data_IF_140560131812
#
_entry.id   IF_140560131812
#
_cell.length_a   1.000
_cell.length_b   1.000
_cell.length_c   1.000
_cell.angle_alpha   90.00
_cell.angle_beta   90.00
_cell.angle_gamma   90.00
#
_symmetry.space_group_name_H-M   'P 1'
#
loop_
_entity.id
_entity.type
_entity.pdbx_description
1 polymer ?
#
# COMPACT_ATOMS: atom_id res chain seq x y z
N UNK A 1 -29.33 10.68 -7.29
CA UNK A 1 -28.52 10.55 -6.51
C UNK A 1 -27.67 11.95 -6.73
N UNK A 2 -27.34 12.56 -7.46
CA UNK A 2 -26.53 13.86 -8.02
C UNK A 2 -27.44 15.27 -7.16
N UNK A 3 -28.31 15.10 -7.07
CA UNK A 3 -29.07 16.69 -6.37
C UNK A 3 -28.69 16.80 -4.65
N UNK A 4 -28.01 15.58 -3.91
CA UNK A 4 -27.74 16.13 -2.52
C UNK A 4 -26.80 15.87 -2.22
N UNK A 5 -25.86 14.91 -3.33
CA UNK A 5 -24.26 14.72 -3.85
C UNK A 5 -23.45 16.18 -2.85
N UNK A 6 -23.35 17.70 -3.25
CA UNK A 6 -22.67 18.27 -3.10
C UNK A 6 -23.27 18.93 -1.18
N UNK A 7 -24.41 18.53 -1.41
CA UNK A 7 -24.69 18.97 0.33
C UNK A 7 -24.26 17.30 1.22
N UNK A 8 -23.81 16.53 0.73
CA UNK A 8 -23.73 15.20 1.25
C UNK A 8 -22.03 15.41 1.66
N UNK A 9 -21.40 15.98 0.41
CA UNK A 9 -20.18 15.89 0.66
C UNK A 9 -19.63 16.87 1.57
N UNK A 10 -20.24 18.00 1.62
CA UNK A 10 -19.94 19.36 2.44
C UNK A 10 -20.29 18.78 4.33
N UNK A 11 -21.26 18.18 4.11
CA UNK A 11 -21.32 17.49 5.65
C UNK A 11 -20.40 16.12 6.41
N UNK A 12 -20.01 15.17 5.48
CA UNK A 12 -19.77 13.70 5.27
C UNK A 12 -18.03 14.14 4.99
N UNK A 13 -17.58 14.66 3.83
CA UNK A 13 -16.41 14.66 3.25
C UNK A 13 -16.40 13.70 1.73
N UNK A 14 -15.74 13.39 0.97
CA UNK A 14 -15.60 12.92 0.03
C UNK A 14 -16.38 11.66 -0.13
N UNK A 15 -17.43 11.69 -1.28
CA UNK A 15 -18.42 10.27 -1.66
C UNK A 15 -17.50 8.94 -1.48
N UNK A 16 -15.69 9.22 -1.89
CA UNK A 16 -14.96 7.88 -1.89
C UNK A 16 -15.16 7.31 -0.78
N UNK A 17 -15.28 7.73 0.61
CA UNK A 17 -15.35 7.21 2.13
C UNK A 17 -16.57 6.80 2.50
N UNK A 18 -17.81 6.89 1.22
CA UNK A 18 -18.95 5.91 1.39
C UNK A 18 -19.10 4.66 1.18
N UNK A 19 -18.28 4.64 0.04
CA UNK A 19 -18.19 3.28 -0.85
C UNK A 19 -18.29 2.39 -0.05
N UNK A 20 -19.26 1.48 -0.28
CA UNK A 20 -19.66 -0.16 0.59
C UNK A 20 -18.96 -1.16 -0.14
N UNK A 21 -18.63 -0.59 -1.33
CA UNK A 21 -17.45 -1.64 -1.72
C UNK A 21 -16.52 -2.25 -0.91
N UNK A 22 -15.57 -1.53 0.04
CA UNK A 22 -15.04 -2.27 0.67
C UNK A 22 -15.62 -2.74 1.62
N UNK A 23 -16.76 -3.00 2.33
CA UNK A 23 -17.31 -3.71 3.27
C UNK A 23 -17.90 -5.04 2.44
N UNK A 24 -18.44 -4.64 1.02
CA UNK A 24 -19.13 -5.59 0.46
C UNK A 24 -17.69 -7.06 0.10
N UNK A 25 -16.93 -6.39 -0.48
CA UNK A 25 -15.85 -7.08 -0.50
C UNK A 25 -15.51 -8.14 0.64
N UNK A 26 -15.18 -7.40 1.50
CA UNK A 26 -14.79 -8.04 2.97
C UNK A 26 -16.24 -9.72 2.73
N UNK A 27 -16.95 -9.05 2.74
CA UNK A 27 -18.48 -10.25 2.95
C UNK A 27 -17.83 -11.53 2.12
N UNK A 28 -16.94 -11.56 1.49
CA UNK A 28 -16.66 -12.80 1.02
C UNK A 28 -15.33 -13.45 1.97
N UNK A 29 -14.53 -12.85 2.71
CA UNK A 29 -13.49 -13.13 3.30
C UNK A 29 -14.29 -13.78 4.86
N UNK A 30 -15.19 -13.47 5.19
CA UNK A 30 -16.45 -13.85 6.44
C UNK A 30 -17.21 -14.93 5.95
N UNK A 31 -17.37 -15.30 4.22
CA UNK A 31 -18.23 -16.38 3.90
C UNK A 31 -17.34 -17.75 3.92
N UNK A 32 -16.09 -16.90 3.54
CA UNK A 32 -15.09 -18.26 3.55
C UNK A 32 -15.05 -18.43 4.96
N UNK A 33 -14.50 -18.08 5.91
CA UNK A 33 -14.57 -18.49 7.43
C UNK A 33 -15.77 -19.47 7.54
N UNK A 34 -16.88 -18.79 7.41
CA UNK A 34 -18.05 -19.35 7.91
C UNK A 34 -18.60 -20.68 7.04
N UNK A 35 -17.51 -20.94 6.06
CA UNK A 35 -18.36 -21.94 5.38
C UNK A 35 -17.63 -23.42 6.16
N UNK A 36 -16.58 -23.55 6.77
CA UNK A 36 -15.47 -24.52 7.53
C UNK A 36 -16.25 -24.23 9.26
N UNK A 37 -17.18 -23.63 9.71
CA UNK A 37 -17.24 -23.87 10.88
C UNK A 37 -18.89 -24.80 11.29
N UNK A 38 -19.04 -25.11 12.36
CA UNK A 38 -20.13 -25.96 12.97
C UNK A 38 -21.20 -24.64 13.20
N UNK A 39 -22.44 -24.59 12.36
CA UNK A 39 -23.46 -23.72 12.66
C UNK A 39 -23.94 -23.22 14.41
N UNK A 40 -23.13 -23.69 15.12
CA UNK A 40 -23.82 -23.40 16.61
C UNK A 40 -23.51 -22.15 17.29
N UNK A 41 -22.31 -21.82 16.68
CA UNK A 41 -22.17 -20.45 16.90
C UNK A 41 -21.57 -19.45 16.13
N UNK A 42 -21.71 -19.39 15.11
CA UNK A 42 -20.68 -18.48 13.94
C UNK A 42 -19.98 -17.52 13.89
N UNK A 43 -20.69 -16.34 14.96
CA UNK A 43 -20.09 -15.28 15.11
C UNK A 43 -18.13 -15.63 16.07
N UNK A 44 -18.71 -16.31 17.23
CA UNK A 44 -17.90 -16.73 17.79
C UNK A 44 -16.46 -17.64 17.07
N UNK A 45 -16.69 -18.22 16.24
CA UNK A 45 -15.55 -19.07 15.84
C UNK A 45 -15.26 -18.36 14.55
N UNK A 46 -15.79 -17.32 13.98
CA UNK A 46 -15.69 -16.82 12.88
C UNK A 46 -14.45 -15.68 13.53
N UNK A 47 -14.41 -15.38 14.97
CA UNK A 47 -13.61 -14.27 15.81
C UNK A 47 -12.63 -15.18 16.57
N UNK A 48 -12.79 -16.46 16.46
CA UNK A 48 -11.56 -17.45 16.92
C UNK A 48 -10.65 -17.43 15.25
N UNK A 49 -11.01 -17.46 14.25
CA UNK A 49 -10.43 -17.82 12.55
C UNK A 49 -9.63 -16.15 12.46
N UNK A 50 -10.21 -15.62 12.96
CA UNK A 50 -9.66 -13.80 12.72
C UNK A 50 -8.54 -13.90 13.79
N UNK A 51 -8.57 -14.03 14.77
CA UNK A 51 -7.62 -14.23 15.99
C UNK A 51 -6.87 -14.88 15.65
N UNK A 52 -6.79 -16.27 14.93
CA UNK A 52 -5.70 -17.24 14.56
C UNK A 52 -5.13 -16.50 13.51
N UNK A 53 -5.86 -15.79 12.60
CA UNK A 53 -4.98 -15.11 11.39
C UNK A 53 -3.85 -14.27 11.68
N UNK A 54 -4.07 -12.99 12.68
CA UNK A 54 -3.76 -12.32 13.14
C UNK A 54 -2.35 -12.76 13.34
N UNK A 55 -2.72 -13.91 14.91
CA UNK A 55 -1.82 -14.60 15.02
C UNK A 55 -0.48 -15.44 14.51
N UNK A 56 -1.05 -15.72 12.79
CA UNK A 56 -0.11 -16.39 12.21
C UNK A 56 0.46 -15.15 11.53
N UNK A 57 0.12 -14.18 11.11
CA UNK A 57 0.68 -13.14 10.50
C UNK A 57 1.42 -12.30 11.51
N UNK A 58 1.52 -12.42 12.76
CA UNK A 58 2.59 -11.84 13.73
C UNK A 58 3.72 -12.75 13.89
N UNK A 59 3.24 -14.07 14.25
CA UNK A 59 4.35 -15.24 14.23
C UNK A 59 5.23 -15.14 13.16
N UNK A 60 4.75 -15.16 11.77
CA UNK A 60 5.89 -14.92 10.33
C UNK A 60 6.72 -13.69 10.37
N UNK A 61 5.79 -12.83 10.92
CA UNK A 61 6.95 -11.26 10.95
C UNK A 61 7.37 -11.09 11.63
N UNK A 62 7.53 -12.03 12.56
CA UNK A 62 8.58 -12.01 13.80
C UNK A 62 8.54 -10.66 14.91
N UNK A 63 7.12 -11.23 14.95
CA UNK A 63 6.44 -9.74 15.73
C UNK A 63 7.29 -10.62 17.35
N UNK A 64 7.25 -9.35 18.64
CA UNK A 64 6.89 -9.81 19.89
C UNK A 64 6.15 -9.61 20.54
N UNK A 65 5.60 -11.16 21.14
CA UNK A 65 4.28 -11.28 21.82
C UNK A 65 4.33 -11.87 23.03
N UNK A 66 3.41 -11.75 23.39
CA UNK A 66 3.48 -11.87 25.01
C UNK A 66 2.60 -12.81 25.32
N UNK A 67 3.41 -14.33 26.28
CA UNK A 67 2.74 -15.36 27.21
C UNK A 67 1.90 -15.03 27.97
N UNK A 68 1.25 -15.34 28.14
CA UNK A 68 0.45 -15.14 29.71
C UNK A 68 1.02 -16.43 30.47
N UNK A 69 0.50 -17.26 30.06
CA UNK A 69 1.50 -18.36 30.49
C UNK A 69 3.03 -18.44 31.67
N UNK A 70 3.15 -17.78 30.41
CA UNK A 70 5.08 -17.74 31.24
C UNK A 70 5.07 -16.00 32.03
N UNK A 71 4.51 -15.29 31.99
CA UNK A 71 4.43 -13.99 31.55
C UNK A 71 4.97 -13.19 31.05
N UNK A 72 5.92 -13.53 29.81
CA UNK A 72 7.18 -12.91 29.49
C UNK A 72 6.29 -12.22 27.41
N UNK A 73 7.67 -11.65 27.24
CA UNK A 73 7.18 -11.25 26.09
C UNK A 73 8.52 -12.26 25.06
N UNK A 74 8.18 -13.02 24.22
CA UNK A 74 8.76 -14.08 23.20
C UNK A 74 8.84 -13.05 22.21
N UNK A 75 9.97 -13.71 21.47
CA UNK A 75 9.99 -13.58 19.48
C UNK A 75 9.69 -14.80 19.21
N UNK A 76 8.92 -15.04 17.81
CA UNK A 76 9.52 -16.34 17.05
C UNK A 76 11.41 -16.34 16.72
N UNK A 77 11.13 -17.62 16.62
CA UNK A 77 12.42 -17.77 16.42
C UNK A 77 12.65 -17.57 14.91
N UNK A 78 14.00 -17.72 14.04
CA UNK A 78 14.90 -17.59 12.71
C UNK A 78 14.22 -18.63 12.10
N UNK A 79 13.89 -19.84 12.56
CA UNK A 79 13.08 -21.29 11.82
C UNK A 79 12.06 -21.11 11.71
N UNK A 80 10.91 -20.47 12.44
CA UNK A 80 9.73 -19.69 12.20
C UNK A 80 9.57 -18.97 11.27
N UNK A 81 10.15 -18.18 11.50
CA UNK A 81 10.23 -16.66 10.16
C UNK A 81 10.36 -17.14 8.66
N UNK A 82 11.78 -18.19 9.07
CA UNK A 82 12.05 -19.05 7.67
C UNK A 82 11.13 -19.34 6.62
N UNK A 83 10.07 -20.12 7.40
CA UNK A 83 8.81 -20.49 6.43
C UNK A 83 8.42 -19.77 5.83
N UNK A 84 8.21 -18.67 6.09
CA UNK A 84 7.04 -17.68 5.37
C UNK A 84 8.12 -16.82 4.01
N UNK A 85 9.54 -16.16 4.80
CA UNK A 85 10.38 -15.33 4.30
C UNK A 85 11.15 -16.44 3.26
N UNK A 86 11.32 -18.23 3.25
CA UNK A 86 12.24 -18.59 2.29
C UNK A 86 10.82 -19.43 1.11
N UNK A 87 9.62 -19.36 1.46
CA UNK A 87 8.70 -19.64 0.52
C UNK A 87 8.27 -18.66 -0.09
N UNK A 88 8.12 -18.76 -1.09
CA UNK A 88 7.23 -18.04 -2.31
C UNK A 88 5.72 -18.41 -2.18
N UNK A 89 5.57 -20.05 -2.43
CA UNK A 89 4.27 -20.66 -2.49
C UNK A 89 3.42 -20.18 -1.13
N UNK A 90 4.21 -19.68 0.25
CA UNK A 90 3.55 -19.66 1.50
C UNK A 90 2.95 -18.44 1.64
N UNK A 91 4.16 -17.59 0.62
CA UNK A 91 3.92 -16.25 0.84
C UNK A 91 2.70 -15.76 -0.13
N UNK A 92 2.96 -16.28 -1.45
CA UNK A 92 1.31 -15.99 -1.85
C UNK A 92 0.10 -16.49 -1.91
N UNK A 93 0.43 -17.96 -1.08
CA UNK A 93 -1.35 -18.61 -0.61
C UNK A 93 -1.32 -17.56 0.78
N UNK A 94 -0.65 -16.87 1.50
CA UNK A 94 -1.05 -15.74 2.77
C UNK A 94 -1.12 -14.80 1.87
N UNK A 95 -1.37 -14.34 0.59
CA UNK A 95 -1.68 -13.13 -0.10
C UNK A 95 -0.42 -11.98 -0.17
N UNK A 96 0.41 -12.44 0.19
CA UNK A 96 2.08 -11.90 0.20
C UNK A 96 2.51 -11.38 -1.29
N UNK A 97 2.51 -10.14 -1.73
CA UNK A 97 3.32 -10.33 -3.04
C UNK A 97 4.05 -9.06 -3.00
N UNK A 98 5.80 -9.61 -3.00
CA UNK A 98 6.68 -8.37 -3.01
C UNK A 98 6.78 -7.75 -3.84
N UNK A 99 6.61 -8.24 -5.37
CA UNK A 99 6.38 -7.19 -6.52
C UNK A 99 5.35 -6.44 -6.57
N UNK A 100 4.48 -6.47 -5.49
CA UNK A 100 3.47 -5.31 -5.26
C UNK A 100 3.73 -4.41 -4.26
N UNK A 101 5.03 -5.10 -3.39
CA UNK A 101 5.21 -3.60 -2.67
C UNK A 101 6.54 -2.95 -3.86
N UNK A 102 7.43 -3.56 -4.54
CA UNK A 102 8.46 -3.13 -4.65
C UNK A 102 7.82 -2.03 -6.30
N UNK A 103 7.06 -2.66 -6.95
CA UNK A 103 6.07 -1.44 -7.26
C UNK A 103 5.99 -0.18 -6.93
N UNK A 104 6.39 1.29 -6.86
CA UNK A 104 7.22 1.26 -7.59
C UNK A 104 8.08 2.76 -7.50
N UNK A 105 9.54 2.76 -7.99
CA UNK A 105 10.20 3.63 -7.88
C UNK A 105 10.06 5.15 -8.55
N UNK A 106 8.96 5.67 -8.10
CA UNK A 106 8.38 6.70 -7.98
C UNK A 106 8.89 7.98 -6.99
N UNK A 107 9.18 9.48 -7.81
CA UNK A 107 9.09 9.64 -9.33
C UNK A 107 9.87 9.12 -10.08
N UNK A 108 9.78 9.07 -11.22
CA UNK A 108 11.06 8.39 -12.25
C UNK A 108 11.01 9.16 -13.51
N UNK A 109 12.17 9.76 -13.83
CA UNK A 109 12.73 10.01 -14.91
C UNK A 109 12.16 9.32 -16.24
N UNK A 110 11.03 9.47 -17.13
CA UNK A 110 10.40 8.67 -17.88
C UNK A 110 11.15 9.52 -19.52
N UNK A 111 11.84 10.50 -19.72
CA UNK A 111 12.37 10.87 -20.93
C UNK A 111 13.07 11.95 -20.73
N UNK A 112 14.47 11.95 -20.96
CA UNK A 112 15.45 12.76 -20.77
C UNK A 112 15.34 13.95 -22.55
N UNK A 113 15.04 13.44 -23.21
CA UNK A 113 15.28 14.22 -23.96
C UNK A 113 13.89 15.01 -24.35
N UNK A 114 14.74 16.38 -24.25
CA UNK A 114 13.65 17.69 -24.97
C UNK A 114 13.68 18.26 -25.92
N UNK A 115 12.86 17.97 -26.90
CA UNK A 115 12.73 18.78 -28.45
C UNK A 115 13.37 20.29 -27.81
N UNK A 116 13.87 20.58 -28.87
CA UNK A 116 14.62 21.94 -29.14
C UNK A 116 13.76 23.09 -29.02
N UNK A 117 12.45 22.85 -29.40
CA UNK A 117 10.79 23.75 -29.65
C UNK A 117 10.22 23.79 -28.37
N UNK A 118 10.54 23.10 -27.55
CA UNK A 118 10.36 22.85 -25.99
C UNK A 118 11.67 23.32 -25.14
N UNK A 119 13.02 23.79 -25.47
CA UNK A 119 13.43 24.11 -23.90
C UNK A 119 13.21 25.06 -23.42
N UNK A 120 13.44 25.18 -22.36
CA UNK A 120 12.88 26.06 -21.48
C UNK A 120 14.04 26.56 -20.40
N UNK A 121 14.12 27.70 -20.24
CA UNK A 121 15.16 28.24 -18.89
C UNK A 121 14.97 27.49 -17.63
N UNK A 122 15.95 26.79 -17.05
CA UNK A 122 15.39 26.94 -15.43
C UNK A 122 15.05 27.94 -14.79
N UNK A 123 13.65 28.18 -14.17
CA UNK A 123 13.08 29.40 -13.33
C UNK A 123 14.19 29.48 -12.07
N UNK A 124 14.35 30.92 -12.16
CA UNK A 124 15.27 31.76 -10.92
C UNK A 124 15.14 31.05 -9.69
N UNK A 125 13.92 31.06 -9.21
CA UNK A 125 13.58 30.47 -8.22
C UNK A 125 13.87 28.48 -7.71
N UNK A 126 13.90 28.30 -8.65
CA UNK A 126 14.38 26.17 -9.27
C UNK A 126 15.75 26.87 -8.35
N UNK A 127 16.81 27.75 -9.01
CA UNK A 127 17.88 27.59 -9.43
C UNK A 127 19.04 28.24 -7.82
N UNK A 128 17.80 29.09 -7.19
CA UNK A 128 18.04 29.77 -6.06
C UNK A 128 17.82 28.70 -4.59
N UNK A 129 16.84 27.77 -5.04
CA UNK A 129 16.87 26.56 -4.17
C UNK A 129 17.74 25.63 -4.46
N UNK A 130 18.52 25.30 -5.52
CA UNK A 130 19.10 24.34 -5.44
C UNK A 130 20.62 25.04 -6.01
N UNK A 131 21.54 25.92 -5.30
CA UNK A 131 22.75 26.75 -5.90
C UNK A 131 24.12 26.20 -6.18
N UNK A 132 23.61 24.78 -5.66
CA UNK A 132 25.05 23.39 -5.30
C UNK A 132 24.90 22.53 -6.58
N UNK A 133 23.51 22.53 -6.94
CA UNK A 133 23.44 21.29 -7.83
C UNK A 133 22.82 22.01 -9.59
N UNK A 134 24.11 20.86 -10.59
CA UNK A 134 23.02 20.88 -11.72
C UNK A 134 21.59 20.39 -11.86
N UNK A 135 20.49 21.41 -12.33
CA UNK A 135 19.29 21.31 -12.81
C UNK A 135 19.32 21.36 -13.92
N UNK A 136 18.51 20.38 -14.33
CA UNK A 136 18.20 20.18 -15.90
C UNK A 136 16.59 19.94 -16.16
N UNK A 137 16.66 20.71 -17.28
CA UNK A 137 14.99 20.41 -17.97
C UNK A 137 14.72 18.52 -18.47
N UNK A 138 13.97 17.85 -18.07
CA UNK A 138 13.41 16.64 -18.33
C UNK A 138 11.85 17.08 -19.29
N UNK A 139 12.17 15.80 -20.78
CA UNK A 139 10.98 15.96 -21.12
C UNK A 139 9.69 15.12 -20.53
N UNK A 140 9.97 14.18 -19.41
CA UNK A 140 8.54 13.89 -18.39
C UNK A 140 9.24 13.40 -17.15
N UNK A 141 8.40 12.91 -16.61
CA UNK A 141 8.61 12.97 -15.18
C UNK A 141 7.38 12.01 -14.58
N UNK A 142 7.59 11.30 -14.46
CA UNK A 142 6.31 9.78 -13.72
C UNK A 142 6.30 10.24 -12.42
N UNK A 143 4.87 10.33 -11.87
CA UNK A 143 4.75 10.60 -10.61
C UNK A 143 4.11 8.85 -10.34
N UNK A 144 3.81 8.47 -11.10
CA UNK A 144 3.11 7.26 -10.22
C UNK A 144 2.85 6.40 -11.82
N UNK A 145 1.63 5.08 -11.65
CA UNK A 145 1.45 4.42 -12.48
C UNK A 145 0.07 5.41 -13.81
N UNK A 146 -0.09 6.26 -13.25
CA UNK A 146 -1.67 6.69 -14.09
C UNK A 146 -1.10 8.41 -14.44
N UNK A 147 0.03 9.23 -13.56
CA UNK A 147 0.40 10.49 -13.61
C UNK A 147 1.72 10.59 -14.15
N UNK A 148 1.42 11.48 -15.35
CA UNK A 148 3.28 11.89 -15.90
C UNK A 148 2.80 13.27 -16.17
N UNK A 149 3.80 14.31 -15.61
CA UNK A 149 4.57 15.47 -15.90
C UNK A 149 5.17 15.91 -16.72
N UNK A 150 4.71 16.17 -17.80
CA UNK A 150 5.56 16.74 -19.22
C UNK A 150 6.40 18.07 -19.34
N UNK A 151 5.58 19.13 -19.57
CA UNK A 151 6.34 20.45 -19.53
C UNK A 151 6.72 20.97 -18.65
N UNK A 152 7.72 21.79 -18.18
CA UNK A 152 7.98 22.52 -16.51
C UNK A 152 8.69 21.25 -15.76
N UNK A 153 9.22 20.28 -15.97
CA UNK A 153 9.97 19.60 -15.39
C UNK A 153 10.92 19.72 -15.33
N UNK A 154 12.34 19.78 -14.22
CA UNK A 154 13.43 19.60 -13.93
C UNK A 154 13.95 18.75 -13.15
N UNK A 155 15.18 18.33 -13.40
CA UNK A 155 15.54 17.07 -12.83
C UNK A 155 16.95 17.83 -11.96
N UNK A 156 17.89 17.04 -11.03
CA UNK A 156 19.10 17.20 -10.16
C UNK A 156 19.88 16.45 -10.19
N UNK A 157 21.11 16.59 -10.04
CA UNK A 157 21.99 15.57 -9.96
C UNK A 157 22.57 15.68 -8.56
#
# INVERSE_FOLDING_TARGET
MLLHLPASIKRFGPASLFATEKFESFNGVVRNAAIQINRHSPGHDIAIIFSNYQIEQLLVSGAHLYDSTVQEYFKPSDKVTDVFSRNPLIQQAMGYNSTALHESQYPRVKDTHVVQANLELVPEDIREMYPNQQVWQVSSLQLNDKETIQKGSFDKS
#
